data_IF_281358255811
#
_entry.id   IF_281358255811
#
_cell.length_a   1.000
_cell.length_b   1.000
_cell.length_c   1.000
_cell.angle_alpha   90.00
_cell.angle_beta   90.00
_cell.angle_gamma   90.00
#
_symmetry.space_group_name_H-M   'P 1'
#
loop_
_entity.id
_entity.type
_entity.pdbx_description
1 polymer ?
#
# COMPACT_ATOMS: atom_id res chain seq x y z
N UNK A 1 8.64 -10.35 4.29
CA UNK A 1 9.04 -9.89 3.04
C UNK A 1 8.85 -7.96 3.40
N UNK A 2 7.62 -8.04 3.26
CA UNK A 2 7.20 -6.65 3.03
C UNK A 2 7.41 -5.81 4.12
N UNK A 3 8.00 -5.64 5.44
CA UNK A 3 8.88 -5.08 6.19
C UNK A 3 9.90 -4.24 5.59
N UNK A 4 10.74 -5.09 4.96
CA UNK A 4 12.12 -5.17 5.07
C UNK A 4 11.66 -4.38 3.08
N UNK A 5 10.97 -4.58 2.30
CA UNK A 5 10.72 -3.49 1.24
C UNK A 5 10.57 -2.35 1.74
N UNK A 6 9.42 -2.01 1.90
CA UNK A 6 9.05 -0.70 3.00
C UNK A 6 10.22 -0.39 3.89
N UNK A 7 11.34 -0.38 4.66
CA UNK A 7 12.40 -0.60 5.03
C UNK A 7 13.24 0.37 4.28
N UNK A 8 13.71 -0.92 3.05
CA UNK A 8 14.59 -0.19 1.93
C UNK A 8 13.92 0.85 1.15
N UNK A 9 12.75 0.91 1.13
CA UNK A 9 12.37 2.17 0.22
C UNK A 9 12.83 3.72 0.98
N UNK A 10 12.09 3.50 2.46
CA UNK A 10 12.36 4.39 3.04
C UNK A 10 14.01 5.08 3.37
N UNK A 11 14.91 4.07 3.27
CA UNK A 11 16.21 4.52 3.39
C UNK A 11 16.67 5.03 2.10
N UNK A 12 16.13 5.23 1.08
CA UNK A 12 15.41 5.88 -0.32
C UNK A 12 15.52 6.53 -0.59
N UNK A 13 14.62 7.44 1.09
CA UNK A 13 13.66 8.74 0.67
C UNK A 13 12.26 8.29 0.02
N UNK A 14 12.01 7.47 -0.37
CA UNK A 14 10.64 6.82 -1.30
C UNK A 14 9.60 6.52 0.09
N UNK A 15 8.58 6.90 -0.58
CA UNK A 15 6.98 6.54 0.00
C UNK A 15 6.61 5.12 -0.55
N UNK A 16 6.49 4.37 0.07
CA UNK A 16 6.00 3.10 -0.21
C UNK A 16 4.54 3.02 -0.76
N UNK A 17 4.38 2.41 -1.90
CA UNK A 17 2.47 2.30 -2.15
C UNK A 17 2.44 1.00 -2.49
N UNK A 18 1.11 0.22 -2.36
CA UNK A 18 0.67 -1.32 -2.68
C UNK A 18 -0.85 -0.92 -3.25
N UNK A 19 -0.69 -1.81 -4.30
CA UNK A 19 -2.61 -2.06 -4.77
C UNK A 19 -2.67 -3.36 -4.33
N UNK A 20 -4.02 -3.69 -3.72
CA UNK A 20 -4.71 -4.87 -3.52
C UNK A 20 -6.16 -4.86 -4.53
N UNK A 21 -6.37 -5.97 -4.76
CA UNK A 21 -7.76 -6.65 -5.31
C UNK A 21 -8.62 -5.90 -4.60
N UNK A 22 -10.03 -5.13 -5.16
CA UNK A 22 -10.88 -4.90 -4.37
C UNK A 22 -11.58 -6.06 -3.52
N UNK A 23 -11.79 -7.38 -4.46
CA UNK A 23 -12.24 -8.39 -3.85
C UNK A 23 -11.58 -8.98 -2.59
N UNK A 24 -10.41 -8.70 -2.78
CA UNK A 24 -9.84 -9.85 -1.79
C UNK A 24 -10.02 -8.46 -0.43
N UNK A 25 -10.88 -8.65 0.61
CA UNK A 25 -10.87 -8.31 1.47
C UNK A 25 -10.57 -8.67 2.70
N UNK A 26 -10.16 -9.74 2.59
CA UNK A 26 -8.96 -10.25 4.04
C UNK A 26 -7.46 -9.28 3.74
N UNK A 27 -6.98 -9.40 2.64
CA UNK A 27 -6.10 -8.63 2.36
C UNK A 27 -6.06 -6.59 2.79
N UNK A 28 -7.35 -6.54 2.23
CA UNK A 28 -7.55 -4.84 2.37
C UNK A 28 -7.70 -4.84 3.97
N UNK A 29 -8.71 -5.32 4.60
CA UNK A 29 -8.42 -5.30 6.14
C UNK A 29 -7.23 -5.56 6.78
N UNK A 30 -6.34 -6.59 6.34
CA UNK A 30 -4.67 -6.69 6.82
C UNK A 30 -4.59 -5.26 6.77
N UNK A 31 -4.10 -4.93 5.74
CA UNK A 31 -3.44 -3.68 5.45
C UNK A 31 -4.12 -2.04 6.18
N UNK A 32 -5.08 -2.53 6.25
CA UNK A 32 -5.91 -1.06 6.80
C UNK A 32 -5.86 -1.28 8.90
N UNK A 33 -5.74 -2.36 8.87
CA UNK A 33 -5.53 -2.90 10.56
C UNK A 33 -3.56 -2.58 10.68
N UNK A 34 -2.88 -2.38 9.68
CA UNK A 34 -1.59 -1.96 9.65
C UNK A 34 -1.27 -0.79 9.80
N UNK A 35 -2.38 -0.05 9.30
CA UNK A 35 -1.88 1.89 9.15
C UNK A 35 -1.78 2.42 7.67
N UNK A 36 -2.04 1.25 6.94
CA UNK A 36 -1.88 2.16 5.66
C UNK A 36 -3.35 2.47 5.65
N UNK A 37 -2.89 3.83 5.01
CA UNK A 37 -3.81 4.46 4.53
C UNK A 37 -4.34 4.84 2.94
N UNK A 38 -5.86 4.87 2.95
CA UNK A 38 -6.18 4.32 1.62
C UNK A 38 -6.11 5.89 0.56
N UNK A 39 -5.39 5.41 -0.45
CA UNK A 39 -5.53 6.69 -1.51
C UNK A 39 -7.01 6.40 -2.64
N UNK A 40 -7.04 6.01 -3.49
CA UNK A 40 -7.81 5.71 -4.16
C UNK A 40 -8.30 4.22 -4.43
N UNK A 41 -9.27 3.55 -5.39
CA UNK A 41 -10.20 2.58 -6.05
C UNK A 41 -10.13 2.96 -7.18
N UNK A 42 -9.22 2.07 -7.97
CA UNK A 42 -9.09 2.42 -9.82
C UNK A 42 -8.60 1.05 -10.70
N UNK A 43 -9.54 1.12 -11.22
CA UNK A 43 -9.51 0.01 -12.74
C UNK A 43 -8.52 -0.15 -12.90
N UNK A 44 -7.58 -0.96 -13.05
CA UNK A 44 -6.22 -1.37 -13.71
C UNK A 44 -6.98 -2.51 -14.73
N UNK A 45 -5.60 -2.37 -16.23
CA UNK A 45 -6.22 -3.63 -17.03
C UNK A 45 -4.90 -4.12 -16.53
N UNK A 46 -5.12 -5.30 -16.15
CA UNK A 46 -3.95 -6.79 -16.16
C UNK A 46 -3.67 -7.30 -17.20
N UNK A 47 -4.53 -7.70 -17.96
CA UNK A 47 -4.68 -8.30 -19.70
C UNK A 47 -5.42 -7.56 -20.79
N UNK A 48 -5.70 -7.74 -21.66
CA UNK A 48 -6.27 -7.44 -22.67
C UNK A 48 -7.34 -7.36 -22.35
N UNK A 49 -8.35 -8.29 -21.75
CA UNK A 49 -9.38 -8.85 -21.73
C UNK A 49 -9.80 -8.96 -19.88
N UNK A 50 -8.77 -8.51 -18.85
CA UNK A 50 -9.09 -8.11 -17.54
C UNK A 50 -8.92 -6.95 -16.89
N UNK A 51 -10.12 -6.17 -16.43
CA UNK A 51 -9.78 -5.10 -15.68
C UNK A 51 -10.50 -5.74 -14.35
N UNK A 52 -9.03 -5.58 -13.41
CA UNK A 52 -9.41 -5.47 -12.27
C UNK A 52 -9.79 -3.91 -11.20
N UNK A 53 -10.37 -4.06 -10.34
CA UNK A 53 -10.59 -2.93 -9.34
C UNK A 53 -10.05 -2.94 -8.29
N UNK A 54 -8.81 -2.20 -7.81
CA UNK A 54 -7.85 -2.32 -6.69
C UNK A 54 -7.88 -1.31 -6.17
N UNK A 55 -7.62 -1.71 -4.52
CA UNK A 55 -7.56 -0.21 -3.94
C UNK A 55 -6.09 -0.05 -3.67
N UNK A 56 -5.75 1.32 -3.85
CA UNK A 56 -4.71 1.90 -3.52
C UNK A 56 -4.10 2.08 -2.27
N UNK A 57 -2.86 1.87 -1.31
CA UNK A 57 -2.66 2.37 -0.32
C UNK A 57 -1.38 3.10 0.10
N UNK A 58 -1.33 4.35 0.59
CA UNK A 58 -0.14 4.57 1.26
C UNK A 58 0.46 3.77 2.22
N UNK A 59 2.16 3.74 2.42
CA UNK A 59 2.54 2.99 3.86
C UNK A 59 1.90 4.28 4.90
N UNK A 60 2.14 4.14 5.86
CA UNK A 60 1.97 4.99 7.09
C UNK A 60 3.34 5.47 6.96
N UNK A 61 3.72 6.61 7.11
CA UNK A 61 4.70 7.72 7.28
C UNK A 61 4.87 7.04 8.94
N UNK A 62 6.40 6.89 9.38
CA UNK A 62 7.09 7.14 10.29
C UNK A 62 6.87 8.10 11.41
N UNK A 63 6.35 7.70 12.49
CA UNK A 63 6.29 9.35 13.20
C UNK A 63 7.26 9.99 13.27
N UNK A 64 7.82 11.16 12.92
CA UNK A 64 8.89 11.66 13.27
C UNK A 64 9.37 11.46 14.59
N UNK A 65 11.15 11.23 15.01
CA UNK A 65 11.59 10.76 16.40
C UNK A 65 11.47 12.64 16.81
N UNK A 66 10.44 12.50 17.72
CA UNK A 66 10.42 13.51 18.67
C UNK A 66 12.00 13.82 19.64
N UNK A 67 12.70 14.62 19.10
CA UNK A 67 13.95 14.95 20.20
C UNK A 67 15.15 14.46 19.02
N UNK A 68 15.72 16.03 19.14
CA UNK A 68 17.12 16.11 18.79
C UNK A 68 17.19 17.47 19.38
#
# INVERSE_FOLDING_TARGET
MRARAVHAARELGLHPVLDVVASDTAAAALYERLGWIPLATVEQRWAPDRLVSVRCYAAPQDAPVRGA
#
